data_IF_242317451597
#
_entry.id   IF_242317451597
#
_cell.length_a   1.000
_cell.length_b   1.000
_cell.length_c   1.000
_cell.angle_alpha   90.00
_cell.angle_beta   90.00
_cell.angle_gamma   90.00
#
_symmetry.space_group_name_H-M   'P 1'
#
loop_
_entity.id
_entity.type
_entity.pdbx_description
1 polymer ?
#
# COMPACT_ATOMS: atom_id res chain seq x y z
N UNK A 1 2.28 -9.91 2.52
CA UNK A 1 2.44 -9.07 0.61
C UNK A 1 3.45 -9.49 -0.24
N UNK A 2 4.93 -10.43 -0.13
CA UNK A 2 5.09 -10.78 -1.19
C UNK A 2 4.84 -11.92 -2.20
N UNK A 3 3.65 -12.87 -1.56
CA UNK A 3 3.86 -13.51 -2.54
C UNK A 3 2.25 -12.70 -3.27
N UNK A 4 2.07 -12.29 -2.68
CA UNK A 4 1.07 -11.17 -3.86
C UNK A 4 1.57 -10.40 -4.63
N UNK A 5 2.41 -10.16 -4.72
CA UNK A 5 3.13 -8.96 -5.56
C UNK A 5 3.73 -10.24 -6.61
N UNK A 6 4.17 -11.63 -6.40
CA UNK A 6 4.67 -12.35 -7.11
C UNK A 6 3.71 -12.80 -7.99
N UNK A 7 2.66 -13.05 -7.33
CA UNK A 7 1.29 -13.83 -8.07
C UNK A 7 0.51 -12.74 -9.07
N UNK A 8 1.11 -12.07 -9.17
CA UNK A 8 0.15 -10.68 -10.18
C UNK A 8 1.08 -10.57 -11.78
N UNK A 9 0.29 -11.39 -12.37
CA UNK A 9 0.50 -11.04 -13.67
C UNK A 9 0.76 -9.50 -14.62
N UNK A 10 0.76 -9.06 -13.47
CA UNK A 10 0.91 -7.73 -14.62
C UNK A 10 2.29 -6.91 -13.81
N UNK A 11 3.36 -7.73 -13.02
CA UNK A 11 4.10 -7.76 -11.69
C UNK A 11 5.12 -8.40 -13.19
N UNK A 12 6.47 -8.18 -13.00
CA UNK A 12 7.43 -8.58 -13.34
C UNK A 12 8.87 -8.91 -12.32
N UNK A 13 8.92 -9.74 -11.89
CA UNK A 13 9.98 -9.77 -10.55
C UNK A 13 11.61 -10.13 -11.32
N UNK A 14 12.24 -9.17 -11.31
CA UNK A 14 13.70 -9.82 -12.41
C UNK A 14 15.19 -9.82 -11.41
N UNK A 15 15.64 -11.07 -10.99
CA UNK A 15 16.88 -10.53 -10.43
C UNK A 15 18.52 -9.79 -11.05
N UNK A 16 18.76 -8.84 -10.59
CA UNK A 16 19.45 -8.54 -10.62
C UNK A 16 21.34 -8.88 -10.40
N UNK A 17 22.50 -8.39 -10.84
CA UNK A 17 23.56 -8.36 -11.43
C UNK A 17 23.88 -9.31 -10.26
N UNK A 18 24.07 -10.60 -10.72
CA UNK A 18 24.65 -11.64 -10.44
C UNK A 18 23.84 -12.48 -8.85
N UNK A 19 22.61 -12.05 -9.43
CA UNK A 19 21.52 -12.73 -7.68
C UNK A 19 21.95 -11.85 -6.36
N UNK A 20 22.13 -10.74 -6.51
CA UNK A 20 22.50 -10.00 -5.56
C UNK A 20 20.99 -9.48 -4.77
N UNK A 21 20.15 -9.67 -5.30
CA UNK A 21 18.73 -8.64 -5.20
C UNK A 21 17.56 -8.34 -6.50
N UNK A 22 16.24 -8.54 -5.84
CA UNK A 22 14.80 -8.59 -7.01
C UNK A 22 14.47 -6.82 -7.12
N UNK A 23 14.29 -6.87 -8.26
CA UNK A 23 13.04 -5.80 -9.09
C UNK A 23 11.85 -6.08 -9.39
N UNK A 24 11.10 -5.78 -8.51
CA UNK A 24 9.61 -5.65 -9.59
C UNK A 24 9.10 -4.45 -9.82
N UNK A 25 8.97 -4.76 -11.43
CA UNK A 25 8.48 -4.04 -12.31
C UNK A 25 6.93 -4.25 -12.68
N UNK A 26 6.04 -2.80 -12.43
CA UNK A 26 4.51 -2.82 -13.22
C UNK A 26 4.60 -2.67 -14.90
N UNK A 27 3.99 -3.89 -15.37
CA UNK A 27 4.23 -4.24 -16.86
C UNK A 27 3.60 -3.12 -17.72
N UNK A 28 2.32 -2.24 -17.48
CA UNK A 28 2.04 -1.34 -18.05
C UNK A 28 2.46 -0.12 -18.67
N UNK A 29 2.87 0.33 -17.23
CA UNK A 29 3.61 1.52 -17.25
C UNK A 29 5.43 1.40 -17.60
N UNK A 30 5.84 0.34 -17.20
CA UNK A 30 7.40 -0.37 -16.97
C UNK A 30 7.67 0.56 -15.52
N UNK A 31 7.32 0.79 -14.77
CA UNK A 31 7.70 1.59 -13.66
C UNK A 31 7.46 0.60 -13.03
N UNK A 32 8.99 0.91 -11.81
CA UNK A 32 9.24 -0.01 -10.78
C UNK A 32 8.46 0.44 -9.40
N UNK A 33 8.40 -0.96 -9.08
CA UNK A 33 7.40 -1.26 -7.48
C UNK A 33 8.45 -1.18 -6.22
N UNK A 34 7.88 -0.18 -5.17
CA UNK A 34 8.36 0.19 -4.48
C UNK A 34 7.85 -0.19 -3.29
N UNK A 35 8.04 -1.41 -2.30
CA UNK A 35 7.60 -1.23 -1.13
C UNK A 35 7.87 -0.40 0.29
N UNK A 36 7.02 0.24 1.04
CA UNK A 36 6.81 1.14 1.95
C UNK A 36 5.90 0.66 3.26
N UNK A 37 6.00 1.07 4.15
CA UNK A 37 5.45 0.84 5.57
C UNK A 37 5.38 2.23 6.20
N UNK A 38 3.74 2.08 6.86
CA UNK A 38 3.43 3.27 8.00
C UNK A 38 2.55 2.35 9.01
N UNK A 39 3.30 3.11 9.65
CA UNK A 39 2.46 2.99 11.27
C UNK A 39 1.58 4.11 11.71
N UNK A 40 0.53 3.27 12.64
CA UNK A 40 -0.73 4.24 12.47
C UNK A 40 -1.04 3.81 14.24
N UNK A 41 -1.00 4.44 15.07
CA UNK A 41 -2.08 4.45 16.12
C UNK A 41 -3.36 3.38 16.12
N UNK A 42 -3.89 2.58 17.20
CA UNK A 42 -4.83 1.60 16.89
C UNK A 42 -5.93 2.49 16.21
N UNK A 43 -6.08 3.77 16.58
CA UNK A 43 -7.56 4.62 16.12
C UNK A 43 -7.28 4.99 14.74
N UNK A 44 -6.07 5.38 14.20
CA UNK A 44 -6.06 6.38 12.95
C UNK A 44 -5.60 4.37 12.11
N UNK A 45 -5.29 3.47 12.56
CA UNK A 45 -5.49 2.17 11.80
C UNK A 45 -6.44 1.77 11.28
N UNK A 46 -7.64 1.70 11.93
CA UNK A 46 -8.89 1.54 12.51
C UNK A 46 -9.90 2.41 11.35
N UNK A 47 -9.57 4.16 11.68
CA UNK A 47 -9.60 5.05 10.45
C UNK A 47 -9.51 4.42 8.97
N UNK A 48 -8.14 4.36 8.88
CA UNK A 48 -7.28 4.04 7.69
C UNK A 48 -8.05 2.52 6.62
N UNK A 49 -8.12 1.95 7.74
CA UNK A 49 -9.27 0.42 7.44
C UNK A 49 -10.38 0.94 6.93
N UNK A 50 -11.16 1.78 7.37
CA UNK A 50 -12.49 1.80 7.13
C UNK A 50 -12.73 2.70 6.09
N UNK A 51 -11.55 3.50 5.44
CA UNK A 51 -11.27 4.46 4.44
C UNK A 51 -10.53 3.92 2.94
N UNK A 52 -10.38 2.71 3.35
CA UNK A 52 -9.81 1.73 2.16
C UNK A 52 -10.80 1.03 1.94
N UNK A 53 -11.58 0.73 2.71
CA UNK A 53 -13.31 0.21 2.50
C UNK A 53 -14.16 0.60 1.79
N UNK A 54 -13.96 1.79 1.60
CA UNK A 54 -14.88 2.70 1.11
C UNK A 54 -14.43 2.76 -0.64
N UNK A 55 -15.83 3.21 -1.28
CA UNK A 55 -15.57 3.74 -2.86
C UNK A 55 -14.42 4.72 -2.90
N UNK A 56 -14.03 4.79 -3.99
CA UNK A 56 -12.80 5.52 -4.63
C UNK A 56 -13.53 7.13 -4.66
N UNK A 57 -14.96 7.44 -4.96
CA UNK A 57 -15.45 8.65 -5.02
C UNK A 57 -15.56 8.93 -3.66
N UNK A 58 -16.01 8.68 -2.54
CA UNK A 58 -15.68 8.80 -1.09
C UNK A 58 -13.89 8.78 -0.49
N UNK A 59 -13.25 8.57 -0.97
CA UNK A 59 -11.86 8.65 -0.69
C UNK A 59 -11.71 9.53 -1.55
N UNK A 60 -11.71 9.93 -2.83
CA UNK A 60 -11.86 11.03 -3.84
C UNK A 60 -11.94 12.78 -2.74
N UNK A 61 -13.49 12.56 -1.93
CA UNK A 61 -13.87 13.41 -1.54
C UNK A 61 -13.06 14.09 0.19
N UNK A 62 -12.51 12.60 0.36
CA UNK A 62 -11.98 12.50 1.83
C UNK A 62 -10.43 13.47 1.51
N UNK A 63 -9.91 13.37 0.50
CA UNK A 63 -8.62 13.76 -0.06
C UNK A 63 -8.53 15.12 -0.13
N UNK A 64 -9.85 15.44 -0.94
CA UNK A 64 -10.03 16.90 -1.46
C UNK A 64 -10.24 17.82 -0.58
N UNK A 65 -11.11 17.67 0.74
CA UNK A 65 -11.43 17.70 2.26
C UNK A 65 -10.33 17.84 2.32
N UNK A 66 -8.97 17.88 2.36
CA UNK A 66 -7.67 18.05 3.23
C UNK A 66 -7.56 17.18 4.01
N UNK A 67 -8.23 16.00 4.23
CA UNK A 67 -7.96 15.15 5.89
C UNK A 67 -7.05 14.25 5.37
N UNK A 68 -6.16 13.72 6.27
CA UNK A 68 -5.20 12.94 6.68
C UNK A 68 -5.34 11.73 7.85
N UNK A 69 -4.85 10.88 6.90
CA UNK A 69 -5.23 9.79 8.31
C UNK A 69 -3.17 10.23 8.70
N UNK A 70 -2.77 10.61 9.98
CA UNK A 70 -1.27 10.58 10.46
C UNK A 70 -0.49 9.27 10.55
N UNK A 71 0.10 8.49 10.35
CA UNK A 71 0.90 8.22 10.55
C UNK A 71 1.75 8.63 11.92
N UNK A 72 2.61 7.08 12.44
CA UNK A 72 3.58 7.63 13.97
C UNK A 72 4.49 6.46 13.49
N UNK A 73 5.81 7.05 14.14
CA UNK A 73 7.14 6.42 13.94
C UNK A 73 7.03 4.98 14.72
N UNK A 74 5.48 4.63 15.86
CA UNK A 74 5.74 3.22 16.00
C UNK A 74 4.07 3.05 16.48
N UNK A 75 3.52 2.09 16.23
CA UNK A 75 2.46 2.14 15.99
C UNK A 75 1.73 0.76 16.03
N UNK A 76 0.15 0.38 16.52
CA UNK A 76 -0.27 -0.87 17.05
C UNK A 76 -0.57 -1.06 15.27
N UNK A 77 -1.11 -0.53 14.60
CA UNK A 77 -1.41 -0.78 13.44
C UNK A 77 -0.22 -0.55 11.87
N UNK A 78 0.07 -1.45 10.84
CA UNK A 78 1.06 -1.18 9.95
C UNK A 78 0.27 -1.09 8.12
N UNK A 79 0.36 -0.98 7.44
CA UNK A 79 0.11 -0.48 6.03
C UNK A 79 1.84 -1.22 5.80
N UNK A 80 1.54 -2.14 4.89
CA UNK A 80 2.48 -2.65 4.14
C UNK A 80 2.12 -1.76 2.72
N UNK A 81 2.47 -1.37 2.05
CA UNK A 81 2.57 -0.81 0.37
C UNK A 81 3.10 -1.56 -0.20
N UNK A 82 2.92 -1.49 -1.67
CA UNK A 82 3.54 -1.74 -3.01
C UNK A 82 3.24 -0.96 -4.03
N UNK A 83 3.75 0.24 -4.14
CA UNK A 83 3.59 1.54 -4.70
C UNK A 83 4.56 1.47 -6.24
N UNK A 84 3.88 1.73 -7.48
CA UNK A 84 4.43 2.74 -8.33
C UNK A 84 5.46 3.75 -8.52
N UNK A 85 6.59 4.42 -9.04
CA UNK A 85 6.85 5.44 -9.06
C UNK A 85 6.10 6.78 -9.82
N UNK A 86 4.97 5.91 -10.87
CA UNK A 86 3.93 6.87 -11.14
C UNK A 86 2.50 6.60 -10.48
N UNK A 87 2.45 6.28 -9.44
CA UNK A 87 1.48 5.58 -9.08
C UNK A 87 0.03 5.50 -9.52
N UNK A 88 0.11 4.89 -10.63
CA UNK A 88 -0.33 3.95 -11.16
C UNK A 88 -0.75 2.40 -10.75
N UNK A 89 -0.24 2.66 -10.09
CA UNK A 89 -0.08 0.87 -8.74
C UNK A 89 -0.12 1.13 -7.96
N UNK A 90 -0.68 0.24 -7.06
CA UNK A 90 -0.79 0.25 -5.34
C UNK A 90 -1.03 -0.85 -4.87
N UNK A 91 -0.69 -1.99 -4.71
CA UNK A 91 -1.33 -2.82 -3.40
C UNK A 91 -0.76 -2.26 -2.28
N UNK A 92 -2.16 -2.43 -1.02
CA UNK A 92 -1.90 -1.99 0.38
C UNK A 92 -2.56 -3.28 1.01
N UNK A 93 -1.86 -3.75 2.52
CA UNK A 93 -2.75 -4.88 3.17
C UNK A 93 -2.26 -4.21 4.78
N UNK A 94 -3.60 -3.58 5.13
CA UNK A 94 -3.16 -3.23 7.05
C UNK A 94 -3.08 -4.24 8.04
N UNK A 95 -2.12 -4.56 8.70
CA UNK A 95 -1.73 -5.66 9.83
C UNK A 95 -1.27 -4.81 11.22
N UNK A 96 -2.40 -5.49 11.87
CA UNK A 96 -2.46 -5.46 13.76
C UNK A 96 -1.37 -6.32 14.12
N UNK A 97 -0.63 -5.58 15.20
CA UNK A 97 1.09 -5.73 15.94
C UNK A 97 -0.18 -6.67 17.12
N UNK A 98 0.04 -7.88 17.15
CA UNK A 98 -1.02 -8.60 18.46
C UNK A 98 0.36 -9.95 19.20
N UNK A 99 0.49 -9.93 20.16
CA UNK A 99 1.51 -10.66 20.30
C UNK A 99 2.55 -11.24 20.28
N UNK A 100 3.36 -9.84 19.92
CA UNK A 100 4.57 -9.65 19.01
C UNK A 100 4.95 -10.29 17.66
N UNK A 101 3.92 -10.52 17.10
CA UNK A 101 3.56 -11.05 15.73
C UNK A 101 2.37 -9.89 14.92
N UNK A 102 2.50 -10.00 13.55
CA UNK A 102 1.98 -9.35 12.94
C UNK A 102 0.68 -10.00 12.31
N UNK A 103 -0.60 -9.25 12.52
CA UNK A 103 -1.77 -10.57 12.28
C UNK A 103 -2.73 -9.78 11.13
N UNK A 104 -3.02 -9.90 9.85
CA UNK A 104 -3.89 -9.61 9.15
C UNK A 104 -4.84 -8.64 9.59
N UNK A 105 -5.16 -7.80 9.32
CA UNK A 105 -6.55 -6.79 9.83
C UNK A 105 -7.23 -6.39 8.55
N UNK A 106 -6.78 -6.34 7.06
CA UNK A 106 -7.68 -6.23 5.97
C UNK A 106 -7.26 -7.39 5.17
N UNK A 107 -7.54 -7.51 3.83
CA UNK A 107 -7.46 -8.02 3.02
C UNK A 107 -6.14 -7.34 2.22
N UNK A 108 -5.46 -7.82 0.94
CA UNK A 108 -4.78 -7.12 0.09
C UNK A 108 -5.42 -6.85 -0.63
N UNK A 109 -5.87 -5.54 -0.68
CA UNK A 109 -6.19 -4.68 -2.04
C UNK A 109 -5.57 -3.91 -2.93
N UNK A 110 -5.67 -4.38 -4.15
CA UNK A 110 -5.04 -3.76 -5.34
C UNK A 110 -5.51 -2.24 -5.95
N UNK A 111 -4.95 -1.50 -6.32
CA UNK A 111 -5.60 -0.22 -7.05
C UNK A 111 -4.60 0.11 -8.58
N UNK A 112 -5.40 0.42 -9.35
CA UNK A 112 -4.57 0.58 -10.67
C UNK A 112 -5.33 2.02 -11.38
N UNK A 113 -4.65 2.44 -12.20
CA UNK A 113 -4.94 4.10 -12.96
C UNK A 113 -4.77 5.10 -11.28
N UNK A 114 -5.86 5.58 -12.01
CA UNK A 114 -6.82 7.05 -11.61
C UNK A 114 -6.66 6.33 -10.34
N UNK A 115 -7.15 5.96 -9.77
CA UNK A 115 -7.62 4.87 -8.51
C UNK A 115 -6.52 4.54 -7.58
N UNK A 116 -5.65 3.91 -8.00
CA UNK A 116 -3.85 4.35 -7.50
C UNK A 116 -3.23 5.52 -6.96
N UNK A 117 -3.45 6.26 -7.84
CA UNK A 117 -3.32 7.67 -7.43
C UNK A 117 -3.92 8.79 -6.63
N UNK A 118 -5.48 8.36 -6.23
CA UNK A 118 -6.22 8.69 -5.53
C UNK A 118 -5.95 7.81 -3.66
N UNK A 119 -5.73 6.66 -3.92
CA UNK A 119 -5.39 6.15 -2.74
C UNK A 119 -4.24 5.80 -2.16
N UNK A 120 -2.83 5.92 -3.06
CA UNK A 120 -1.56 6.67 -2.96
C UNK A 120 -1.48 7.86 -2.01
N UNK A 121 -2.23 8.73 -2.63
CA UNK A 121 -2.12 10.36 -1.78
C UNK A 121 -2.74 10.02 -0.52
N UNK A 122 -3.26 8.95 0.30
CA UNK A 122 -3.69 8.74 1.65
C UNK A 122 -2.47 8.18 2.03
N UNK A 123 -1.39 8.50 1.95
CA UNK A 123 0.03 7.95 2.45
C UNK A 123 1.09 8.89 2.19
N UNK A 124 1.70 9.34 3.25
CA UNK A 124 2.41 10.02 2.83
C UNK A 124 3.89 9.28 1.99
N UNK A 125 4.61 10.95 1.81
CA UNK A 125 6.24 10.47 1.04
C UNK A 125 7.10 9.95 1.99
#
# INVERSE_FOLDING_TARGET
MADAVISNNDIRVTSTFFGLGEKATYLPTGSRITARVYDYTASDGERMASLLSKSIDEIVQFVKNGNIVANVPIGNVRAETCVTADNQFLMVQLLRFIDFDYRPMTDVQVFVGSDAEVVASLFGD
#
